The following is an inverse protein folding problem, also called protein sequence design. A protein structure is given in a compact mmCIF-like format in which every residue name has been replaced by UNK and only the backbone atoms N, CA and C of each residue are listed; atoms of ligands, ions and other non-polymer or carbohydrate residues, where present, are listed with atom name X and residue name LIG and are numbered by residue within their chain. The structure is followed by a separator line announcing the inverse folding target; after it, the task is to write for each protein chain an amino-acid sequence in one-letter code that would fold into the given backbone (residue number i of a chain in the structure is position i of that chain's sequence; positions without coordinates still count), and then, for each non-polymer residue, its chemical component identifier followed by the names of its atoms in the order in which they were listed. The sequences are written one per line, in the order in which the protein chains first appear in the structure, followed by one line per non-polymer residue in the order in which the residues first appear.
data_IF_536813459458
#
_entry.id   IF_536813459458
#
_cell.length_a   1.000
_cell.length_b   1.000
_cell.length_c   1.000
_cell.angle_alpha   90.00
_cell.angle_beta   90.00
_cell.angle_gamma   90.00
#
_symmetry.space_group_name_H-M   'P 1'
#
loop_
_entity.id
_entity.type
_entity.pdbx_description
1 polymer ?
#
# COMPACT_ATOMS: atom_id res chain seq x y z
N UNK A 1 7.35 -6.65 -9.72
CA UNK A 1 6.80 -8.15 -9.50
C UNK A 1 4.81 -7.53 -10.03
N UNK A 2 4.81 -8.17 -11.03
CA UNK A 2 2.84 -8.05 -11.44
C UNK A 2 2.44 -8.51 -10.20
N UNK A 3 2.96 -9.91 -9.49
CA UNK A 3 2.26 -10.74 -8.70
C UNK A 3 1.63 -9.85 -7.80
N UNK A 4 2.57 -8.96 -7.08
CA UNK A 4 2.26 -7.86 -6.09
C UNK A 4 0.95 -7.08 -6.29
N UNK A 5 0.88 -6.97 -7.52
CA UNK A 5 -0.52 -5.83 -7.62
C UNK A 5 -1.57 -6.42 -7.27
N UNK A 6 -1.81 -7.78 -7.48
CA UNK A 6 -3.16 -8.35 -6.66
C UNK A 6 -2.97 -8.22 -5.45
N UNK A 7 -1.95 -7.91 -4.67
CA UNK A 7 -2.26 -7.38 -3.19
C UNK A 7 -3.71 -6.55 -2.74
N UNK A 8 -4.71 -6.12 -3.59
CA UNK A 8 -5.70 -5.51 -2.88
C UNK A 8 -6.60 -6.69 -3.16
N UNK A 9 -6.85 -7.41 -3.96
CA UNK A 9 -7.66 -8.83 -4.02
C UNK A 9 -7.30 -9.43 -2.61
N UNK A 10 -6.06 -9.53 -2.45
CA UNK A 10 -5.94 -10.30 -1.12
C UNK A 10 -6.21 -9.82 0.24
N UNK A 11 -5.98 -8.28 0.07
CA UNK A 11 -6.55 -7.26 1.28
C UNK A 11 -8.05 -7.17 1.66
N UNK A 12 -8.52 -7.06 -0.02
CA UNK A 12 -10.24 -7.45 -0.25
C UNK A 12 -10.57 -8.70 0.61
N UNK A 13 -10.68 -10.19 0.32
CA UNK A 13 -10.81 -10.98 0.55
C UNK A 13 -10.72 -10.99 2.22
N UNK A 14 -9.54 -10.74 2.94
CA UNK A 14 -9.31 -11.02 4.25
C UNK A 14 -10.13 -9.67 4.77
N UNK A 15 -9.97 -8.57 4.06
CA UNK A 15 -10.88 -7.25 5.11
C UNK A 15 -12.21 -8.23 4.92
N UNK A 16 -13.12 -8.51 4.06
CA UNK A 16 -14.35 -8.91 4.51
C UNK A 16 -14.39 -9.91 4.92
N UNK A 17 -13.59 -10.91 5.31
CA UNK A 17 -13.37 -12.42 6.21
C UNK A 17 -13.40 -11.38 7.71
N UNK A 18 -12.50 -10.76 8.00
CA UNK A 18 -11.64 -9.85 8.95
C UNK A 18 -12.48 -9.10 9.38
N UNK A 19 -12.63 -8.44 8.90
CA UNK A 19 -13.10 -6.82 9.04
C UNK A 19 -14.63 -6.77 8.72
N UNK A 20 -15.14 -7.30 8.41
CA UNK A 20 -16.71 -7.28 7.32
C UNK A 20 -16.89 -5.73 6.08
N UNK A 21 -15.77 -5.62 6.11
CA UNK A 21 -15.60 -4.00 5.29
C UNK A 21 -15.88 -4.80 3.77
N UNK A 22 -17.29 -4.85 3.38
CA UNK A 22 -17.95 -5.39 1.99
C UNK A 22 -17.67 -4.11 0.96
N UNK A 23 -17.04 -4.07 -0.54
CA UNK A 23 -17.22 -3.16 -0.80
C UNK A 23 -18.45 -2.84 -1.73
N UNK A 24 -18.67 -1.76 -2.04
CA UNK A 24 -20.33 -1.29 -2.79
C UNK A 24 -20.03 -2.24 -3.98
N UNK A 25 -21.15 -2.13 -4.84
CA UNK A 25 -21.25 -2.38 -6.08
C UNK A 25 -20.02 -1.49 -7.27
N UNK A 26 -20.16 -0.37 -7.05
CA UNK A 26 -19.66 0.51 -7.50
C UNK A 26 -17.86 0.40 -7.17
N UNK A 27 -17.68 0.50 -5.94
CA UNK A 27 -16.14 0.12 -6.10
C UNK A 27 -15.31 -1.34 -5.65
N UNK A 28 -16.72 -2.29 -6.46
CA UNK A 28 -15.86 -3.70 -6.90
C UNK A 28 -15.63 -3.12 -8.43
N UNK A 29 -16.81 -2.59 -9.04
CA UNK A 29 -16.57 -1.63 -10.40
C UNK A 29 -15.38 -1.16 -10.70
N UNK A 30 -14.47 -0.01 -9.33
CA UNK A 30 -13.37 0.73 -9.77
C UNK A 30 -12.18 -0.37 -9.10
N UNK A 31 -12.84 -1.55 -8.84
CA UNK A 31 -11.60 -2.38 -8.49
C UNK A 31 -11.09 -3.21 -9.97
N UNK A 32 -12.00 -3.80 -10.38
CA UNK A 32 -12.13 -4.38 -11.43
C UNK A 32 -11.51 -3.73 -12.84
N UNK A 33 -11.69 -2.18 -12.80
CA UNK A 33 -11.47 -1.46 -13.93
C UNK A 33 -9.74 -1.42 -13.69
N UNK A 34 -9.00 -1.08 -11.98
CA UNK A 34 -7.98 -0.88 -12.18
C UNK A 34 -6.98 -1.95 -12.20
N UNK A 35 -7.63 -3.57 -11.93
CA UNK A 35 -6.65 -4.56 -12.33
C UNK A 35 -6.70 -4.89 -13.82
N UNK A 36 -7.93 -4.41 -14.45
CA UNK A 36 -7.57 -4.42 -16.23
C UNK A 36 -6.41 -3.61 -16.42
N UNK A 37 -6.50 -2.29 -15.63
CA UNK A 37 -5.12 -0.84 -16.16
C UNK A 37 -3.90 -1.64 -15.73
N UNK A 38 -3.73 -2.33 -14.42
CA UNK A 38 -2.30 -3.19 -13.87
C UNK A 38 -2.09 -4.17 -15.52
N UNK A 39 -2.77 -4.62 -15.81
CA UNK A 39 -2.91 -6.21 -16.52
C UNK A 39 -2.32 -4.99 -17.88
N UNK A 40 -2.75 -4.51 -18.16
CA UNK A 40 -2.45 -3.38 -19.74
C UNK A 40 -1.18 -3.22 -19.05
N UNK A 41 -1.08 -2.27 -17.96
CA UNK A 41 0.45 -1.94 -18.06
C UNK A 41 1.83 -2.70 -18.12
N UNK A 42 1.62 -3.68 -17.21
CA UNK A 42 2.75 -5.20 -16.87
C UNK A 42 2.56 -6.12 -18.39
N UNK A 43 1.67 -5.38 -19.54
CA UNK A 43 1.62 -6.40 -20.83
C UNK A 43 3.26 -7.35 -21.32
N UNK A 44 4.21 -6.39 -20.95
CA UNK A 44 5.23 -6.45 -21.90
C UNK A 44 6.33 -7.41 -20.88
N UNK A 45 5.88 -7.05 -19.46
CA UNK A 45 6.76 -8.34 -18.37
C UNK A 45 6.41 -9.66 -18.46
N UNK A 46 7.45 -10.07 -19.20
CA UNK A 46 7.55 -11.54 -19.07
C UNK A 46 7.59 -12.04 -18.04
N UNK A 47 6.41 -12.73 -18.00
CA UNK A 47 6.07 -13.92 -16.82
C UNK A 47 6.90 -14.77 -16.72
N UNK A 48 8.51 -14.79 -15.66
CA UNK A 48 9.11 -15.24 -15.69
C UNK A 48 8.77 -16.56 -15.00
N UNK A 49 7.61 -17.63 -15.25
CA UNK A 49 7.28 -18.19 -14.61
C UNK A 49 8.08 -19.62 -14.15
N UNK A 50 9.12 -19.18 -14.85
CA UNK A 50 9.97 -20.65 -14.43
C UNK A 50 11.11 -20.71 -12.85
N UNK A 51 10.93 -19.20 -12.49
CA UNK A 51 11.64 -19.96 -10.58
C UNK A 51 10.22 -20.13 -10.05
N UNK A 52 9.80 -20.88 -9.33
CA UNK A 52 8.86 -21.50 -8.43
C UNK A 52 9.27 -21.10 -7.21
N UNK A 53 10.71 -21.08 -6.63
CA UNK A 53 10.92 -20.23 -5.29
C UNK A 53 10.41 -18.79 -5.12
N UNK A 54 11.04 -18.21 -6.03
CA UNK A 54 10.57 -16.83 -6.43
C UNK A 54 9.02 -16.10 -6.24
N UNK A 55 8.59 -17.03 -7.32
CA UNK A 55 7.12 -16.81 -7.05
C UNK A 55 6.07 -17.48 -5.82
N UNK A 56 6.66 -18.49 -5.13
CA UNK A 56 6.19 -18.88 -3.38
C UNK A 56 6.62 -17.65 -2.55
N UNK A 57 7.98 -17.02 -2.47
CA UNK A 57 8.52 -15.85 -1.84
C UNK A 57 7.32 -14.52 -1.97
N UNK A 58 7.34 -14.21 -3.56
CA UNK A 58 6.15 -13.24 -3.44
C UNK A 58 5.13 -13.34 -3.08
N UNK A 59 4.42 -14.42 -3.08
CA UNK A 59 3.14 -15.21 -2.64
C UNK A 59 3.23 -14.89 -1.54
N UNK A 60 4.01 -15.47 -0.25
CA UNK A 60 4.16 -15.19 0.93
C UNK A 60 4.18 -13.61 1.87
N UNK A 61 5.21 -12.81 1.04
CA UNK A 61 4.90 -11.57 0.99
C UNK A 61 4.27 -10.79 1.05
N UNK A 62 3.47 -11.15 0.11
CA UNK A 62 2.14 -10.63 -0.69
C UNK A 62 0.84 -10.93 0.85
N UNK A 63 0.59 -12.43 1.22
CA UNK A 63 0.07 -12.36 2.07
C UNK A 63 0.19 -11.47 3.45
N UNK A 64 1.65 -11.45 3.44
CA UNK A 64 2.22 -11.19 5.08
C UNK A 64 1.51 -9.59 4.68
N UNK A 65 1.45 -9.16 3.58
CA UNK A 65 1.51 -7.56 3.26
C UNK A 65 -0.29 -7.57 3.46
N UNK A 66 -1.01 -8.65 2.73
CA UNK A 66 -2.42 -8.38 3.40
C UNK A 66 -2.68 -8.39 4.88
N UNK A 67 -2.21 -9.51 5.58
CA UNK A 67 -2.45 -9.21 6.85
C UNK A 67 -2.22 -8.48 7.80
N UNK A 68 -0.79 -8.14 8.05
CA UNK A 68 -0.21 -6.48 8.20
C UNK A 68 -1.55 -5.33 7.72
N UNK A 69 -2.12 -5.14 6.88
CA UNK A 69 -2.82 -3.95 6.28
C UNK A 69 -4.16 -4.24 7.32
N UNK A 70 -4.45 -5.53 6.91
CA UNK A 70 -6.12 -6.21 7.80
C UNK A 70 -5.93 -6.11 9.06
N UNK A 71 -4.98 -6.62 9.90
CA UNK A 71 -4.49 -6.74 11.15
C UNK A 71 -4.67 -4.79 12.15
N UNK A 72 -3.84 -4.17 10.68
CA UNK A 72 -3.46 -2.45 11.78
C UNK A 72 -4.42 -1.70 11.51
N UNK A 73 -5.58 -2.44 10.21
CA UNK A 73 -6.99 -2.07 10.37
C UNK A 73 -7.62 -1.89 11.52
N UNK A 74 -7.59 -3.48 11.94
CA UNK A 74 -8.29 -3.76 13.00
C UNK A 74 -8.31 -3.56 14.37
N UNK A 75 -6.91 -2.98 14.72
CA UNK A 75 -6.48 -2.32 16.22
C UNK A 75 -6.38 -0.91 15.82
N UNK A 76 -6.66 -0.23 14.78
CA UNK A 76 -6.86 1.06 14.53
C UNK A 76 -7.73 1.30 14.87
N UNK A 77 -8.87 0.95 14.16
CA UNK A 77 -10.32 0.71 14.28
C UNK A 77 -10.86 0.80 16.03
N UNK A 78 -10.43 -0.16 16.10
CA UNK A 78 -11.00 -0.72 17.91
C UNK A 78 -10.37 0.32 19.31
N UNK A 79 -9.50 1.16 18.17
CA UNK A 79 -8.80 1.82 19.79
C UNK A 79 -8.59 3.30 19.29
N UNK A 80 -8.90 4.63 19.89
CA UNK A 80 -8.35 5.54 20.24
C UNK A 80 -7.03 5.68 20.36
N UNK A 81 -6.41 4.45 20.17
CA UNK A 81 -4.76 4.87 20.94
C UNK A 81 -3.84 5.50 19.43
N UNK A 82 -2.85 6.23 20.20
CA UNK A 82 -2.32 6.60 19.68
C UNK A 82 -1.15 6.81 18.28
N UNK A 83 -1.43 6.66 17.58
CA UNK A 83 -0.98 6.26 16.11
C UNK A 83 0.35 6.07 16.22
N UNK A 84 1.20 6.74 17.00
CA UNK A 84 2.69 7.01 17.15
C UNK A 84 3.28 5.61 18.05
N UNK A 85 2.17 5.10 19.02
CA UNK A 85 2.61 3.74 19.86
C UNK A 85 2.66 2.85 18.83
N UNK A 86 1.39 2.76 17.97
CA UNK A 86 1.33 1.92 16.98
C UNK A 86 2.00 1.58 15.86
N UNK A 87 2.90 2.93 15.65
CA UNK A 87 4.25 2.86 14.65
C UNK A 87 5.42 2.13 14.71
N UNK A 88 5.22 3.10 16.32
CA UNK A 88 6.73 2.90 17.16
C UNK A 88 7.19 2.14 17.71
N UNK A 89 6.13 1.26 18.31
CA UNK A 89 6.95 0.01 19.35
C UNK A 89 7.47 -1.04 18.30
N UNK A 90 6.13 -1.54 17.13
CA UNK A 90 6.98 -1.92 15.72
C UNK A 90 8.34 -1.95 15.59
N UNK A 91 8.51 -0.53 14.97
CA UNK A 91 9.64 -0.23 13.91
C UNK A 91 10.88 -0.45 15.26
N UNK A 92 10.42 -0.31 16.30
CA UNK A 92 11.64 -0.03 17.28
C UNK A 92 11.87 -0.86 18.02
N UNK A 93 10.72 -2.31 18.13
CA UNK A 93 11.40 -3.72 17.70
C UNK A 93 12.35 -4.33 16.48
N UNK A 94 11.78 -4.15 15.41
CA UNK A 94 12.34 -4.44 14.45
C UNK A 94 13.69 -3.97 14.10
N UNK A 95 14.09 -2.31 14.54
CA UNK A 95 15.11 -1.90 14.84
C UNK A 95 16.18 -2.67 15.50
N UNK A 96 15.74 -3.14 16.45
CA UNK A 96 16.70 -3.90 17.45
C UNK A 96 17.21 -5.06 17.38
N UNK A 97 16.03 -5.91 16.22
CA UNK A 97 16.31 -7.05 15.68
C UNK A 97 17.40 -7.25 14.74
N UNK A 98 17.10 -5.89 13.97
CA UNK A 98 18.19 -6.14 13.13
C UNK A 98 19.32 -5.71 13.27
N UNK A 99 19.45 -4.30 14.41
CA UNK A 99 21.05 -4.61 14.98
C UNK A 99 21.98 -6.03 15.52
N UNK A 100 20.71 -7.03 16.58
CA UNK A 100 21.06 -7.67 16.82
C UNK A 100 21.78 -8.72 15.45
N UNK A 101 20.84 -8.78 14.94
CA UNK A 101 20.96 -10.15 13.26
C UNK A 101 22.20 -9.53 12.78
N UNK A 102 22.50 -8.17 12.94
CA UNK A 102 24.14 -7.58 12.37
C UNK A 102 25.15 -7.48 13.25
N UNK A 103 24.96 -7.72 14.32
CA UNK A 103 26.04 -8.14 15.36
C UNK A 103 26.34 -9.57 14.92
N UNK A 104 25.24 -10.07 15.52
CA UNK A 104 25.73 -11.59 14.97
C UNK A 104 25.80 -12.26 14.19
N UNK A 105 26.03 -11.61 12.93
CA UNK A 105 26.69 -12.41 11.31
C UNK A 105 27.90 -11.33 11.29
N UNK A 106 28.42 -10.79 12.16
CA UNK A 106 29.59 -9.48 12.27
C UNK A 106 29.99 -8.58 11.10
N UNK A 107 28.86 -8.51 10.27
CA UNK A 107 28.94 -7.46 8.72
C UNK A 107 28.26 -6.36 9.41
N UNK A 108 29.38 -5.73 10.57
CA UNK A 108 28.92 -4.63 10.94
C UNK A 108 29.64 -3.40 9.50
N UNK A 109 29.10 -2.64 9.63
CA UNK A 109 29.63 -1.65 8.37
C UNK A 109 29.09 -0.12 8.97
N UNK A 110 29.97 0.73 9.24
CA UNK A 110 29.68 1.67 9.73
C UNK A 110 29.68 2.95 8.80
N UNK A 111 28.60 3.48 8.30
CA UNK A 111 28.04 4.17 7.18
C UNK A 111 29.38 5.65 7.48
N UNK A 112 29.35 6.10 5.95
CA UNK A 112 29.99 7.14 6.24
C UNK A 112 29.30 9.08 6.66
N UNK A 113 29.78 9.61 6.77
CA UNK A 113 28.85 10.89 7.03
C UNK A 113 27.55 11.44 5.81
N UNK A 114 28.03 10.81 4.73
CA UNK A 114 26.76 11.10 3.77
C UNK A 114 26.15 10.36 3.88
N UNK A 115 26.30 9.07 4.22
CA UNK A 115 25.96 7.97 4.24
C UNK A 115 24.83 7.65 5.09
N UNK A 116 25.15 8.23 6.33
CA UNK A 116 24.56 8.59 7.41
C UNK A 116 23.51 9.51 7.36
N UNK A 117 23.27 10.22 6.91
CA UNK A 117 22.31 11.15 6.06
C UNK A 117 21.28 10.84 5.41
N UNK A 118 22.00 10.15 4.19
CA UNK A 118 21.00 9.64 3.41
C UNK A 118 19.96 8.55 4.39
N UNK A 119 20.74 7.75 5.18
CA UNK A 119 19.88 6.73 5.98
C UNK A 119 18.88 7.65 6.71
N UNK A 120 19.80 8.94 7.29
CA UNK A 120 18.79 9.58 8.75
C UNK A 120 17.13 10.15 7.67
N UNK A 121 17.63 10.11 6.31
CA UNK A 121 16.63 10.93 5.29
C UNK A 121 15.69 10.07 5.57
N UNK A 122 16.29 8.69 4.36
CA UNK A 122 14.97 7.39 4.54
C UNK A 122 14.49 7.14 5.63
N UNK A 123 15.11 7.21 6.64
CA UNK A 123 14.36 6.50 8.01
C UNK A 123 12.75 7.70 8.44
N UNK A 124 13.51 9.08 8.51
CA UNK A 124 12.38 10.02 9.21
C UNK A 124 11.50 10.45 8.09
N UNK A 125 12.23 10.78 6.63
CA UNK A 125 11.08 11.48 5.80
C UNK A 125 10.14 10.36 5.08
N UNK A 126 11.02 9.34 4.59
CA UNK A 126 10.67 8.08 3.72
C UNK A 126 9.91 6.99 4.47
N UNK A 127 10.11 6.83 5.54
CA UNK A 127 9.91 5.80 6.49
C UNK A 127 8.65 5.98 7.84
N UNK A 128 9.41 6.84 8.54
CA UNK A 128 8.67 7.12 9.81
C UNK A 128 7.34 7.99 9.55
N UNK A 129 7.16 9.25 8.68
CA UNK A 129 6.42 9.96 8.46
C UNK A 129 5.46 9.34 7.42
N UNK A 130 6.19 8.50 6.36
CA UNK A 130 5.12 7.69 5.22
C UNK A 130 4.36 6.51 6.39
N UNK A 131 4.95 6.19 7.00
CA UNK A 131 3.77 5.10 8.11
C UNK A 131 3.53 5.54 8.68
N UNK A 132 3.73 6.56 9.23
CA UNK A 132 2.50 7.77 10.02
C UNK A 132 1.67 7.90 9.49
N UNK A 133 1.55 8.53 8.48
CA UNK A 133 0.45 9.07 7.54
C UNK A 133 -0.40 7.81 6.78
N UNK A 134 0.27 6.80 6.36
CA UNK A 134 -0.17 5.77 5.97
C UNK A 134 -1.09 4.86 7.38
N UNK A 135 -0.45 4.84 8.14
CA UNK A 135 -1.43 4.12 9.57
C UNK A 135 -2.20 5.26 10.36
N UNK A 136 -2.64 6.46 9.80
CA UNK A 136 -3.18 7.78 9.73
C UNK A 136 -4.38 7.48 8.68
N UNK A 137 -4.22 7.21 7.53
CA UNK A 137 -5.34 7.10 6.41
C UNK A 137 -6.03 5.69 7.33
N UNK A 138 -5.39 4.71 7.20
CA UNK A 138 -6.11 3.63 7.87
C UNK A 138 -7.01 3.48 8.78
N UNK A 139 -6.85 4.55 10.07
CA UNK A 139 -8.06 4.98 10.35
C UNK A 139 -9.04 5.15 10.17
N UNK A 140 -9.56 6.09 8.75
CA UNK A 140 -10.56 6.63 8.09
C UNK A 140 -10.82 6.07 7.13
N UNK A 141 -9.70 5.39 6.29
CA UNK A 141 -10.49 4.39 4.82
C UNK A 141 -10.12 3.05 5.24
N UNK A 142 -10.64 2.51 4.69
CA UNK A 142 -11.08 0.73 4.68
C UNK A 142 -9.61 0.12 3.99
N UNK A 143 -9.07 -0.91 3.97
CA UNK A 143 -7.66 -1.32 4.18
C UNK A 143 -7.53 -1.51 2.68
N UNK A 144 -8.92 -2.15 1.98
CA UNK A 144 -8.23 -2.43 0.66
C UNK A 144 -8.78 -0.97 -0.32
N UNK A 145 -9.25 0.00 0.26
CA UNK A 145 -8.91 1.47 -0.89
C UNK A 145 -8.08 2.02 -0.37
N UNK A 146 -7.50 2.07 0.77
CA UNK A 146 -5.61 2.04 1.50
C UNK A 146 -5.03 1.45 -0.16
N UNK A 147 -5.17 0.39 -0.62
CA UNK A 147 -4.34 -0.79 -0.81
C UNK A 147 -4.61 -0.36 -2.31
N UNK A 148 -5.76 -0.18 -3.03
CA UNK A 148 -5.99 0.27 -4.41
C UNK A 148 -5.04 1.83 -4.61
N UNK A 149 -5.35 2.93 -3.25
CA UNK A 149 -4.47 4.17 -3.42
C UNK A 149 -3.35 3.48 -3.53
N UNK A 150 -2.33 2.64 -3.28
CA UNK A 150 -1.14 2.52 -3.04
C UNK A 150 -1.12 1.87 -4.38
N UNK A 151 -1.80 1.36 -5.76
CA UNK A 151 -1.70 1.40 -7.26
C UNK A 151 -1.55 2.00 -8.43
N UNK A 152 -1.88 3.39 -7.54
CA UNK A 152 -1.69 5.09 -8.21
C UNK A 152 -0.48 5.02 -8.36
N UNK A 153 0.93 4.99 -7.37
CA UNK A 153 2.11 4.62 -7.25
C UNK A 153 2.70 4.18 -8.27
N UNK A 154 2.17 3.38 -9.60
CA UNK A 154 2.31 2.88 -10.47
C UNK A 154 2.56 4.06 -11.65
N UNK A 155 1.55 5.37 -11.10
CA UNK A 155 1.17 6.23 -12.40
C UNK A 155 2.52 6.92 -11.96
N UNK A 156 2.86 7.20 -11.18
CA UNK A 156 3.52 8.09 -10.46
C UNK A 156 5.26 7.62 -10.82
N UNK A 157 5.36 6.50 -10.94
CA UNK A 157 6.53 6.06 -11.49
C UNK A 157 6.97 6.10 -12.09
N UNK A 158 5.69 6.11 -13.35
CA UNK A 158 5.70 6.07 -14.85
C UNK A 158 6.11 7.28 -15.06
N UNK A 159 5.41 8.44 -14.83
CA UNK A 159 5.53 9.79 -14.84
C UNK A 159 7.20 9.89 -14.49
N UNK A 160 7.93 9.47 -13.35
CA UNK A 160 8.98 10.18 -12.99
C UNK A 160 9.82 9.20 -14.25
N UNK A 161 9.88 7.87 -14.25
CA UNK A 161 10.36 7.60 -15.44
C UNK A 161 11.03 8.08 -17.13
N UNK A 162 9.31 8.64 -17.45
CA UNK A 162 9.39 9.73 -18.22
C UNK A 162 10.54 10.64 -18.66
N UNK A 163 10.43 11.55 -16.95
CA UNK A 163 10.71 12.51 -16.67
C UNK A 163 12.34 12.57 -16.55
N UNK A 164 12.81 11.51 -16.14
CA UNK A 164 13.97 11.20 -15.41
C UNK A 164 15.06 10.47 -15.99
N UNK A 165 14.46 9.16 -16.65
CA UNK A 165 15.08 8.04 -17.04
C UNK A 165 14.99 8.48 -18.68
N UNK A 166 14.14 9.46 -19.17
CA UNK A 166 13.64 9.52 -20.60
C UNK A 166 13.26 8.36 -21.08
N UNK A 167 12.81 7.06 -20.65
CA UNK A 167 11.89 5.89 -20.91
C UNK A 167 10.71 6.37 -21.55
N UNK A 168 10.47 6.03 -22.90
CA UNK A 168 9.30 5.78 -23.77
C UNK A 168 8.12 5.36 -23.47
N UNK A 169 6.42 5.73 -22.86
CA UNK A 169 5.51 4.95 -22.49
C UNK A 169 5.07 4.58 -23.80
N UNK A 170 4.74 3.35 -24.15
CA UNK A 170 4.12 2.70 -25.00
C UNK A 170 2.72 3.12 -25.22
N UNK A 171 1.62 3.23 -26.03
CA UNK A 171 0.25 3.44 -25.99
C UNK A 171 -0.61 2.79 -25.12
N UNK A 172 0.23 1.24 -25.17
CA UNK A 172 -0.44 0.46 -24.22
C UNK A 172 -0.70 0.17 -22.45
N UNK A 173 0.63 0.85 -22.30
CA UNK A 173 1.02 1.55 -21.01
C UNK A 173 0.34 2.43 -20.72
N UNK A 174 0.30 3.81 -21.31
CA UNK A 174 -0.34 4.86 -21.43
C UNK A 174 -1.65 4.41 -20.98
N UNK A 175 -2.28 3.47 -21.75
CA UNK A 175 -4.18 2.94 -21.17
C UNK A 175 -4.03 2.55 -20.08
N UNK A 176 -3.70 1.54 -20.28
CA UNK A 176 -2.88 1.28 -18.52
C UNK A 176 -3.38 1.95 -17.32
N UNK A 177 -2.26 3.16 -17.50
CA UNK A 177 -2.62 4.26 -16.28
C UNK A 177 -3.43 4.67 -16.62
N UNK A 178 -4.08 5.21 -17.66
CA UNK A 178 -5.15 5.69 -17.41
C UNK A 178 -6.71 4.94 -16.65
N UNK A 179 -6.65 3.26 -16.82
CA UNK A 179 -7.56 2.32 -16.51
C UNK A 179 -7.39 2.99 -15.12
N UNK A 180 -6.17 2.19 -14.48
CA UNK A 180 -5.67 2.47 -13.49
C UNK A 180 -6.13 3.83 -12.57
N UNK A 181 -5.99 5.16 -12.91
CA UNK A 181 -6.28 6.15 -12.59
C UNK A 181 -8.01 6.56 -12.11
N UNK A 182 -8.77 5.98 -13.67
CA UNK A 182 -10.35 6.04 -13.71
C UNK A 182 -10.62 4.80 -12.28
N UNK A 183 -10.15 3.53 -12.40
CA UNK A 183 -10.50 2.74 -11.40
C UNK A 183 -10.41 3.48 -9.87
N UNK A 184 -9.17 3.80 -9.81
CA UNK A 184 -8.95 4.13 -8.30
C UNK A 184 -9.51 5.38 -7.76
N UNK A 185 -10.43 6.64 -8.92
CA UNK A 185 -11.13 7.50 -8.46
C UNK A 185 -12.50 6.99 -8.42
N UNK A 186 -13.24 6.00 -9.08
CA UNK A 186 -14.27 5.37 -8.68
C UNK A 186 -14.26 5.12 -7.37
N UNK A 187 -13.58 4.48 -6.85
CA UNK A 187 -13.27 3.75 -5.75
C UNK A 187 -13.31 4.85 -4.50
N UNK A 188 -11.94 5.93 -4.50
CA UNK A 188 -12.22 6.72 -3.53
C UNK A 188 -13.49 8.27 -3.54
N UNK A 189 -13.93 8.38 -4.73
CA UNK A 189 -14.95 8.93 -4.98
C UNK A 189 -16.26 8.83 -3.90
N UNK A 190 -16.58 7.11 -3.87
CA UNK A 190 -17.67 6.62 -3.34
C UNK A 190 -17.37 6.55 -1.68
N UNK A 191 -16.02 6.68 -1.58
CA UNK A 191 -15.54 6.49 0.28
C UNK A 191 -15.77 7.79 0.31
N UNK A 192 -15.52 8.73 0.17
CA UNK A 192 -15.58 10.55 0.36
C UNK A 192 -17.38 10.57 0.44
N UNK A 193 -18.26 10.32 -0.31
CA UNK A 193 -19.77 10.63 -0.01
C UNK A 193 -20.32 9.66 0.98
N UNK A 194 -19.48 8.22 1.40
CA UNK A 194 -19.93 7.52 2.64
C UNK A 194 -19.79 8.30 3.80
N UNK A 195 -18.02 9.00 3.70
CA UNK A 195 -17.58 9.51 4.97
C UNK A 195 -18.35 10.96 5.16
N UNK A 196 -18.87 11.99 4.38
CA UNK A 196 -19.45 13.33 4.61
C UNK A 196 -21.30 12.57 4.96
N UNK A 197 -21.51 11.30 4.57
CA UNK A 197 -23.14 11.15 4.81
C UNK A 197 -23.32 10.68 6.12
N UNK A 198 -21.62 9.97 6.99
CA UNK A 198 -21.61 9.81 8.44
C UNK A 198 -21.82 10.16 9.19
N UNK A 199 -20.72 11.52 8.73
CA UNK A 199 -20.60 12.59 9.73
C UNK A 199 -22.09 13.37 9.56
N UNK A 200 -22.17 13.55 8.60
CA UNK A 200 -23.66 14.43 8.68
C UNK A 200 -25.00 13.85 9.79
N UNK A 201 -25.30 12.43 9.71
CA UNK A 201 -25.70 11.70 10.73
C UNK A 201 -25.30 12.10 11.78
N UNK A 202 -24.20 11.96 12.46
CA UNK A 202 -24.05 11.99 13.84
C UNK A 202 -23.79 13.58 14.23
N UNK A 203 -23.82 14.67 13.19
CA UNK A 203 -24.37 15.83 13.90
C UNK A 203 -25.63 16.07 13.96
N UNK A 204 -26.31 15.42 13.26
CA UNK A 204 -28.13 15.31 13.24
C UNK A 204 -28.10 15.05 14.84
N UNK A 205 -28.20 13.78 15.05
CA UNK A 205 -28.29 12.99 16.47
C UNK A 205 -27.90 13.49 18.07
N UNK A 206 -26.84 14.52 17.62
CA UNK A 206 -26.35 15.43 18.60
C UNK A 206 -27.04 17.11 18.45
N UNK A 207 -27.98 17.04 17.91
CA UNK A 207 -28.98 18.26 17.94
C UNK A 207 -30.63 17.56 18.54
#
# INVERSE_FOLDING_TARGET
SFILNFNPLLVLMLGIAFLDERPTKMQGVGIVITLIGIRLFFNDAGLVMNDARGIAITIVSGIGWATYMVLSRRVLRGFRENIYSFTGYPMMIASLMLLAATGATGNVHVPTLEGTVIIAWLAFVNTALAFYLWNHALQSIRAYEQCILQNTMLIQIALLSVIFLGEEIDALKAAGIACVFVGVLLVQLRNMKEIKNRRKEIVVLTR
#
